data_IF_064102552182
#
_entry.id   IF_064102552182
#
_cell.length_a   1.000
_cell.length_b   1.000
_cell.length_c   1.000
_cell.angle_alpha   90.00
_cell.angle_beta   90.00
_cell.angle_gamma   90.00
#
_symmetry.space_group_name_H-M   'P 1'
#
loop_
_entity.id
_entity.type
_entity.pdbx_description
1 polymer ?
#
# COMPACT_ATOMS: atom_id res chain seq x y z
N UNK A 1 -18.48 -1.22 24.03
CA UNK A 1 -18.51 -1.69 22.41
C UNK A 1 -19.20 -1.59 21.42
N UNK A 2 -20.03 -0.25 20.23
CA UNK A 2 -20.70 -0.20 19.80
C UNK A 2 -21.28 -1.27 19.31
N UNK A 3 -23.08 -1.51 19.07
CA UNK A 3 -23.66 -2.67 18.63
C UNK A 3 -23.60 -2.92 17.47
N UNK A 4 -22.75 -3.75 16.98
CA UNK A 4 -22.69 -4.00 15.33
C UNK A 4 -21.50 -4.68 15.14
N UNK A 5 -20.48 -3.85 15.70
CA UNK A 5 -18.76 -4.53 15.57
C UNK A 5 -18.41 -5.49 15.96
N UNK A 6 -18.04 -6.00 15.08
CA UNK A 6 -17.20 -7.56 14.38
C UNK A 6 -15.88 -7.27 14.77
N UNK A 7 -15.32 -7.01 16.00
CA UNK A 7 -13.95 -6.50 16.38
C UNK A 7 -14.22 -6.11 17.50
N UNK A 8 -12.70 -5.71 18.19
CA UNK A 8 -12.21 -4.98 19.18
C UNK A 8 -12.06 -4.07 18.98
N UNK A 9 -11.72 -2.52 19.37
CA UNK A 9 -11.70 -1.34 19.43
C UNK A 9 -10.01 -0.77 19.76
N UNK A 10 -9.23 -0.65 18.62
CA UNK A 10 -7.67 -0.69 19.05
C UNK A 10 -7.66 0.70 19.27
N UNK A 11 -7.19 1.07 20.65
CA UNK A 11 -6.54 2.22 21.20
C UNK A 11 -5.25 2.20 20.63
N UNK A 12 -4.61 2.97 19.43
CA UNK A 12 -3.23 3.32 19.15
C UNK A 12 -2.96 4.60 19.69
N UNK A 13 -2.33 4.30 20.91
CA UNK A 13 -1.67 5.39 21.75
C UNK A 13 -0.32 5.39 21.42
N UNK A 14 -0.19 6.59 20.57
CA UNK A 14 1.41 7.27 20.33
C UNK A 14 2.35 6.26 19.57
N UNK A 15 1.56 5.35 18.25
CA UNK A 15 2.34 5.05 17.78
C UNK A 15 2.91 3.15 17.85
N UNK A 16 2.33 2.85 19.68
CA UNK A 16 2.57 1.71 19.73
C UNK A 16 1.18 0.51 19.25
N UNK A 17 1.16 0.00 18.45
CA UNK A 17 0.36 -1.22 17.68
C UNK A 17 0.09 -2.04 19.05
N UNK A 18 -0.82 -1.38 19.41
CA UNK A 18 -1.65 -2.95 20.33
C UNK A 18 -2.77 -3.84 19.03
N UNK A 19 -2.48 -5.15 18.89
CA UNK A 19 -2.87 -6.13 18.21
C UNK A 19 -3.68 -6.93 18.73
N UNK A 20 -4.52 -7.02 19.16
CA UNK A 20 -5.65 -8.19 19.68
C UNK A 20 -5.83 -9.14 18.11
N UNK A 21 -5.89 -10.47 19.06
CA UNK A 21 -6.03 -11.31 17.52
C UNK A 21 -7.23 -11.00 16.76
N UNK A 22 -7.58 -10.57 15.68
CA UNK A 22 -8.64 -10.60 14.68
C UNK A 22 -9.08 -11.85 14.12
N UNK A 23 -9.93 -12.43 14.39
CA UNK A 23 -10.24 -13.83 14.02
C UNK A 23 -10.71 -13.28 12.31
N UNK A 24 -10.39 -13.94 11.29
CA UNK A 24 -10.42 -13.75 9.32
C UNK A 24 -12.04 -13.52 9.69
N UNK A 25 -12.72 -12.76 8.80
CA UNK A 25 -14.18 -12.57 8.72
C UNK A 25 -14.27 -12.63 7.22
N UNK A 26 -15.80 -13.14 6.79
CA UNK A 26 -16.09 -12.60 5.65
C UNK A 26 -17.60 -11.58 5.73
N UNK A 27 -17.43 -10.64 4.43
CA UNK A 27 -18.39 -9.74 4.80
C UNK A 27 -19.40 -9.40 3.57
N UNK A 28 -20.38 -10.69 3.31
CA UNK A 28 -21.01 -10.76 1.94
C UNK A 28 -22.10 -9.85 2.79
N UNK A 29 -22.36 -8.81 3.29
CA UNK A 29 -23.37 -8.13 3.56
C UNK A 29 -23.02 -6.50 3.59
N UNK A 30 -21.80 -6.56 3.16
CA UNK A 30 -20.54 -5.47 3.62
C UNK A 30 -20.55 -5.05 4.93
N UNK A 31 -19.30 -4.14 4.87
CA UNK A 31 -18.40 -4.05 5.47
C UNK A 31 -18.29 -2.76 6.09
N UNK A 32 -17.64 -2.24 7.37
CA UNK A 32 -17.28 -1.12 7.52
C UNK A 32 -16.11 -1.10 8.63
N UNK A 33 -15.10 0.50 8.08
CA UNK A 33 -13.99 0.39 9.35
C UNK A 33 -14.50 1.79 9.57
N UNK A 34 -13.90 2.53 10.65
CA UNK A 34 -13.70 3.55 11.11
C UNK A 34 -12.57 3.86 11.91
N UNK A 35 -11.48 4.66 11.74
CA UNK A 35 -10.45 5.20 12.76
C UNK A 35 -10.54 7.18 12.72
N UNK A 36 -9.47 7.12 13.89
CA UNK A 36 -9.24 8.56 13.87
C UNK A 36 -7.54 8.34 13.28
N UNK A 37 -7.28 9.80 12.73
CA UNK A 37 -6.18 9.56 11.71
C UNK A 37 -5.67 11.32 11.99
N UNK A 38 -4.02 10.91 12.27
CA UNK A 38 -3.60 12.66 12.47
C UNK A 38 -2.10 12.43 11.52
N UNK A 39 -2.06 13.38 10.51
CA UNK A 39 -0.77 12.91 9.65
C UNK A 39 0.19 13.84 10.01
N UNK A 40 1.33 13.66 10.01
CA UNK A 40 2.86 14.46 10.30
C UNK A 40 3.50 14.65 9.60
N UNK A 41 2.96 14.65 8.12
CA UNK A 41 3.09 15.39 6.64
C UNK A 41 2.50 15.09 5.98
N UNK A 42 1.23 15.79 5.91
CA UNK A 42 -0.22 15.90 5.07
C UNK A 42 0.16 16.27 3.90
N UNK A 43 1.47 16.49 3.32
CA UNK A 43 2.20 17.26 2.09
C UNK A 43 2.71 15.88 1.40
N UNK A 44 2.51 14.77 2.36
CA UNK A 44 3.19 13.26 1.78
C UNK A 44 1.71 12.19 1.55
N UNK A 45 2.17 11.62 0.36
CA UNK A 45 0.94 10.51 0.19
C UNK A 45 1.32 9.37 0.77
N UNK A 46 0.59 8.49 1.54
CA UNK A 46 0.33 7.57 2.35
C UNK A 46 -0.23 6.39 1.46
N UNK A 47 0.44 4.98 0.79
CA UNK A 47 0.18 3.93 0.42
C UNK A 47 -1.00 3.14 1.33
N UNK A 48 -0.89 3.49 2.33
CA UNK A 48 -1.72 2.59 2.96
C UNK A 48 -1.87 2.85 4.18
N UNK A 49 -3.36 3.24 5.26
CA UNK A 49 -3.35 3.55 6.51
C UNK A 49 -3.78 2.11 7.34
N UNK A 50 -4.82 1.70 6.64
CA UNK A 50 -5.56 -0.07 7.07
C UNK A 50 -5.82 -0.42 5.75
N UNK A 51 -5.84 -1.76 6.20
CA UNK A 51 -6.16 -2.96 4.63
C UNK A 51 -6.63 -4.33 5.06
N UNK A 52 -8.13 -4.85 4.34
CA UNK A 52 -8.54 -6.03 4.27
C UNK A 52 -6.98 -7.27 4.04
N UNK A 53 -7.13 -7.99 4.21
CA UNK A 53 -6.58 -9.15 3.59
C UNK A 53 -6.74 -9.31 2.36
N UNK A 54 -7.89 -9.16 1.74
CA UNK A 54 -8.42 -9.31 0.26
C UNK A 54 -9.52 -8.09 0.15
N UNK A 55 -9.82 -7.37 -0.82
CA UNK A 55 -10.70 -5.69 -1.19
C UNK A 55 -9.69 -4.63 -0.86
N UNK A 56 -8.43 -5.01 -0.84
CA UNK A 56 -7.97 -3.35 -0.32
C UNK A 56 -7.85 -2.41 0.71
N UNK A 57 -7.40 -1.63 0.97
CA UNK A 57 -7.11 -0.74 1.82
C UNK A 57 -7.52 0.83 1.92
N UNK A 58 -7.12 1.51 2.54
CA UNK A 58 -7.87 3.04 2.60
C UNK A 58 -6.17 3.72 2.85
N UNK A 59 -5.91 5.01 2.02
CA UNK A 59 -4.40 5.17 1.56
C UNK A 59 -5.01 6.99 1.80
N UNK A 60 -4.10 7.80 1.60
CA UNK A 60 -3.99 9.07 1.39
C UNK A 60 -3.30 9.51 0.72
N UNK A 61 -4.06 10.76 -0.01
CA UNK A 61 -3.10 11.50 -0.99
C UNK A 61 -3.29 13.16 -0.56
N UNK A 62 -2.25 13.98 -0.53
CA UNK A 62 -2.41 15.25 -0.79
C UNK A 62 -3.01 15.72 -1.87
N UNK A 63 -3.88 16.56 -1.31
CA UNK A 63 -5.21 17.51 -1.95
C UNK A 63 -6.83 17.30 -2.21
N UNK A 64 -7.33 17.36 -3.10
CA UNK A 64 -8.82 17.42 -2.87
C UNK A 64 -9.63 16.11 -2.67
N UNK A 65 -8.44 14.94 -3.00
CA UNK A 65 -8.85 13.76 -2.96
C UNK A 65 -8.34 13.45 -1.80
N UNK A 66 -8.41 13.48 -1.03
CA UNK A 66 -7.46 13.72 0.47
C UNK A 66 -7.52 12.00 0.66
N UNK A 67 -8.38 11.13 0.98
CA UNK A 67 -8.71 10.08 1.05
C UNK A 67 -9.09 8.86 -0.08
N UNK A 68 -8.59 7.79 -0.35
CA UNK A 68 -9.09 6.87 -1.32
C UNK A 68 -9.31 5.55 -0.72
N UNK A 69 -10.20 4.62 -1.51
CA UNK A 69 -10.25 3.11 -0.94
C UNK A 69 -9.81 2.27 -2.24
N UNK A 70 -9.26 1.15 -2.55
CA UNK A 70 -8.93 0.14 -3.16
C UNK A 70 -8.03 -0.40 -2.98
N UNK A 71 -6.59 -0.07 -4.21
CA UNK A 71 -5.72 -0.07 -4.75
C UNK A 71 -4.71 1.32 -4.45
N UNK A 72 -3.91 1.40 -3.48
CA UNK A 72 -3.20 2.57 -3.11
C UNK A 72 -2.34 3.50 -4.83
N UNK A 73 -2.56 4.82 -5.01
CA UNK A 73 -1.81 5.09 -5.52
C UNK A 73 -0.39 5.15 -5.49
N UNK A 74 0.53 5.22 -6.23
CA UNK A 74 2.16 5.73 -6.11
C UNK A 74 2.40 6.62 -4.68
N UNK A 75 3.24 6.57 -3.62
CA UNK A 75 3.30 7.57 -3.39
C UNK A 75 3.80 8.54 -3.61
N UNK A 76 3.53 9.29 -4.26
CA UNK A 76 4.06 10.34 -5.01
C UNK A 76 5.12 11.46 -3.39
N UNK A 77 6.39 11.30 -3.80
CA UNK A 77 7.13 12.10 -3.96
C UNK A 77 8.25 12.14 -5.04
N UNK A 78 8.60 13.45 -5.69
CA UNK A 78 10.06 13.55 -6.79
C UNK A 78 10.25 12.35 -7.08
N UNK A 79 9.30 11.83 -8.58
CA UNK A 79 10.58 11.33 -9.15
C UNK A 79 10.87 9.39 -8.87
N UNK A 80 10.19 9.23 -7.26
CA UNK A 80 10.77 7.91 -6.99
C UNK A 80 9.35 7.56 -6.56
N UNK A 81 8.79 7.66 -6.99
CA UNK A 81 7.14 6.28 -7.25
C UNK A 81 7.74 5.07 -8.15
N UNK A 82 7.55 4.29 -7.40
CA UNK A 82 7.99 3.18 -7.70
C UNK A 82 7.14 2.72 -9.36
N UNK A 83 8.23 2.09 -10.40
CA UNK A 83 7.59 1.22 -11.31
C UNK A 83 6.33 0.26 -10.79
N UNK A 84 5.25 0.41 -10.96
CA UNK A 84 4.65 -0.72 -10.94
C UNK A 84 4.85 -1.75 -11.85
N UNK A 85 4.48 -3.16 -11.16
CA UNK A 85 5.45 -4.34 -12.11
C UNK A 85 3.86 -4.65 -12.98
N UNK A 86 2.73 -4.41 -12.97
CA UNK A 86 1.21 -4.25 -13.89
C UNK A 86 1.68 -3.70 -14.82
N UNK A 87 2.29 -2.16 -15.42
CA UNK A 87 2.76 -1.82 -15.87
C UNK A 87 3.89 -1.99 -16.97
N UNK A 88 4.76 -2.65 -15.93
CA UNK A 88 6.05 -3.42 -16.57
C UNK A 88 5.31 -4.38 -18.05
N UNK A 89 6.64 -4.93 -19.07
CA UNK A 89 6.66 -5.10 -19.78
C UNK A 89 7.12 -6.80 -18.90
N UNK A 90 5.77 -8.13 -18.82
CA UNK A 90 6.04 -9.02 -18.69
C UNK A 90 5.58 -10.38 -19.58
N UNK A 91 6.08 -12.00 -18.91
CA UNK A 91 5.35 -13.13 -19.68
C UNK A 91 5.39 -13.40 -18.94
N UNK A 92 4.28 -14.56 -18.39
CA UNK A 92 4.32 -15.61 -17.61
C UNK A 92 3.58 -15.43 -16.54
N UNK A 93 4.19 -13.98 -15.44
CA UNK A 93 3.32 -13.71 -14.23
C UNK A 93 1.93 -13.24 -14.72
N UNK A 94 0.72 -13.70 -13.66
CA UNK A 94 -0.48 -13.24 -14.04
C UNK A 94 -0.62 -11.58 -13.31
N UNK A 95 -1.50 -11.37 -13.72
CA UNK A 95 -1.84 -9.47 -12.82
C UNK A 95 -3.19 -10.21 -11.93
N UNK A 96 -3.15 -10.00 -10.65
CA UNK A 96 -3.53 -10.06 -9.61
C UNK A 96 -4.28 -9.23 -8.71
N UNK A 97 -5.00 -9.00 -8.10
CA UNK A 97 -5.63 -7.91 -7.10
C UNK A 97 -6.23 -8.55 -5.87
N UNK A 98 -5.91 -10.01 -5.83
CA UNK A 98 -6.91 -11.21 -4.70
C UNK A 98 -5.86 -10.57 -3.32
N UNK A 99 -4.43 -10.12 -2.93
CA UNK A 99 -4.48 -10.20 -1.73
C UNK A 99 -4.15 -8.42 -1.62
N UNK A 100 -4.53 -7.83 -0.69
CA UNK A 100 -4.47 -6.70 -0.71
C UNK A 100 -3.11 -5.71 0.07
N UNK A 101 -3.16 -4.89 -0.12
CA UNK A 101 -1.70 -4.04 0.45
C UNK A 101 -1.06 -3.60 -0.84
N UNK A 102 -1.04 -4.48 -1.72
CA UNK A 102 -0.65 -3.26 -3.17
C UNK A 102 -1.00 -2.27 -3.67
N UNK A 103 0.29 -1.46 -4.37
CA UNK A 103 0.45 -0.32 -4.68
C UNK A 103 -0.29 -0.64 -6.37
N UNK A 104 -0.54 0.38 -6.95
CA UNK A 104 -1.05 0.47 -8.41
C UNK A 104 -2.57 0.47 -8.89
N UNK A 105 -2.86 -0.66 -9.34
CA UNK A 105 -4.19 -1.55 -9.75
C UNK A 105 -3.90 -2.90 -9.65
N UNK A 106 -2.90 -3.58 -9.25
CA UNK A 106 -2.88 -5.16 -9.22
C UNK A 106 -1.24 -5.09 -9.06
N UNK A 107 -0.93 -7.04 -8.61
CA UNK A 107 0.62 -6.92 -8.76
C UNK A 107 0.68 -8.10 -9.35
N UNK A 108 2.05 -8.58 -10.15
CA UNK A 108 1.95 -9.46 -11.09
C UNK A 108 2.60 -10.53 -9.79
N UNK A 109 1.43 -11.98 -9.90
CA UNK A 109 2.05 -13.04 -9.28
C UNK A 109 2.77 -14.08 -10.40
N UNK A 110 4.06 -14.29 -9.98
CA UNK A 110 4.91 -15.44 -10.47
C UNK A 110 4.22 -16.89 -10.69
N UNK A 111 4.20 -17.10 -11.52
CA UNK A 111 3.01 -18.71 -11.90
C UNK A 111 4.12 -20.02 -11.35
N UNK A 112 4.07 -20.89 -11.89
CA UNK A 112 4.73 -22.49 -11.49
C UNK A 112 5.91 -22.52 -12.61
N UNK A 113 5.95 -21.81 -13.93
CA UNK A 113 7.19 -21.76 -14.86
C UNK A 113 8.30 -21.32 -14.23
N UNK A 114 9.23 -22.02 -15.09
CA UNK A 114 10.67 -21.63 -15.71
C UNK A 114 10.75 -20.76 -16.73
N UNK A 115 11.29 -19.35 -16.47
CA UNK A 115 11.73 -18.64 -17.52
C UNK A 115 10.51 -17.54 -17.39
N UNK A 116 9.85 -17.36 -16.57
CA UNK A 116 8.51 -16.30 -16.63
C UNK A 116 9.58 -14.53 -15.71
N UNK A 117 9.18 -13.65 -16.63
CA UNK A 117 10.02 -12.51 -16.37
C UNK A 117 8.55 -11.17 -16.37
N UNK A 118 9.32 -10.13 -15.59
CA UNK A 118 9.01 -9.21 -15.40
C UNK A 118 10.02 -7.98 -15.73
N UNK A 119 9.88 -6.94 -16.66
CA UNK A 119 11.20 -6.18 -17.14
C UNK A 119 10.44 -4.28 -17.05
N UNK A 120 10.94 -3.43 -16.44
CA UNK A 120 11.08 -2.24 -16.20
C UNK A 120 12.22 -1.48 -17.28
N UNK A 121 11.76 -0.49 -17.87
CA UNK A 121 12.74 0.85 -18.65
C UNK A 121 12.65 1.71 -17.95
N UNK A 122 14.21 2.08 -17.00
CA UNK A 122 14.17 3.06 -16.07
C UNK A 122 15.35 3.73 -16.98
N UNK A 123 15.23 5.21 -16.63
CA UNK A 123 15.76 6.33 -16.43
C UNK A 123 17.04 6.63 -16.31
N UNK A 124 17.95 6.38 -15.98
CA UNK A 124 19.44 7.16 -15.09
C UNK A 124 19.78 8.34 -15.39
N UNK A 125 20.23 8.78 -14.62
CA UNK A 125 20.75 10.21 -14.98
C UNK A 125 22.13 10.19 -14.50
N UNK A 126 22.68 9.77 -13.59
CA UNK A 126 24.05 9.90 -13.46
C UNK A 126 24.44 8.46 -13.08
N UNK A 127 25.88 8.38 -13.64
CA UNK A 127 26.22 7.01 -13.52
C UNK A 127 26.59 6.98 -11.78
N UNK A 128 26.44 5.75 -11.27
CA UNK A 128 27.46 4.92 -10.21
C UNK A 128 26.53 3.57 -8.97
N UNK A 129 26.78 3.89 -8.10
CA UNK A 129 25.91 3.05 -7.14
C UNK A 129 23.86 3.22 -7.15
N UNK A 130 23.40 2.60 -7.63
CA UNK A 130 22.04 2.19 -7.19
C UNK A 130 22.30 1.50 -6.39
N UNK A 131 20.41 2.03 -5.84
CA UNK A 131 19.64 0.53 -5.31
C UNK A 131 18.80 0.39 -5.62
N UNK A 132 18.18 -1.04 -6.40
CA UNK A 132 17.04 -0.96 -6.50
C UNK A 132 16.38 -1.64 -5.23
N UNK A 133 15.07 -1.64 -5.31
CA UNK A 133 13.88 -1.84 -3.91
C UNK A 133 12.77 -2.74 -4.76
N UNK A 134 12.43 -3.71 -4.56
CA UNK A 134 11.55 -4.73 -4.98
C UNK A 134 10.13 -4.94 -3.91
N UNK A 135 9.29 -4.29 -4.43
CA UNK A 135 8.72 -4.57 -2.98
C UNK A 135 7.67 -5.85 -3.53
N UNK A 136 7.41 -6.64 -2.83
CA UNK A 136 7.09 -8.07 -3.24
C UNK A 136 6.01 -8.85 -1.88
N UNK A 137 5.47 -9.72 -1.69
CA UNK A 137 4.87 -10.60 -0.82
C UNK A 137 5.10 -12.09 -1.03
N UNK A 138 5.34 -13.08 -0.43
CA UNK A 138 6.06 -14.28 -1.05
C UNK A 138 5.58 -15.14 0.28
N UNK A 139 5.14 -16.58 0.27
CA UNK A 139 4.86 -17.85 1.25
C UNK A 139 5.85 -17.92 2.14
N UNK A 140 7.31 -18.03 1.13
CA UNK A 140 8.53 -18.92 1.24
C UNK A 140 9.66 -18.14 0.20
N UNK A 141 11.00 -18.51 0.63
CA UNK A 141 11.92 -18.45 -0.19
C UNK A 141 11.94 -18.93 -1.74
N UNK A 142 11.71 -17.68 -2.61
CA UNK A 142 10.98 -17.79 -3.59
C UNK A 142 11.84 -16.70 -4.70
N UNK A 143 13.34 -17.05 -5.36
CA UNK A 143 14.51 -16.40 -5.47
C UNK A 143 14.25 -16.61 -7.16
N UNK A 144 14.44 -15.06 -7.71
CA UNK A 144 14.50 -14.45 -9.25
C UNK A 144 15.87 -14.27 -9.67
N UNK A 145 16.22 -14.55 -10.75
CA UNK A 145 17.41 -13.73 -11.33
C UNK A 145 17.23 -12.48 -11.79
N UNK A 146 17.99 -11.90 -11.44
CA UNK A 146 18.49 -10.01 -11.98
C UNK A 146 19.30 -10.06 -13.14
N UNK A 147 18.59 -8.86 -14.12
CA UNK A 147 19.56 -9.08 -15.40
C UNK A 147 19.64 -7.29 -15.70
N UNK A 148 20.55 -6.89 -16.01
CA UNK A 148 20.06 -5.29 -16.31
C UNK A 148 20.93 -5.79 -17.75
N UNK A 149 19.91 -4.94 -18.97
CA UNK A 149 20.29 -4.99 -20.55
C UNK A 149 20.30 -5.96 -20.81
N UNK A 150 20.08 -6.99 -20.41
CA UNK A 150 19.55 -8.20 -21.08
C UNK A 150 21.13 -9.38 -19.87
N UNK A 151 22.10 -8.70 -19.65
CA UNK A 151 22.93 -9.07 -19.16
C UNK A 151 23.06 -9.55 -17.59
N UNK A 152 23.35 -11.06 -17.02
CA UNK A 152 23.05 -11.37 -16.14
C UNK A 152 24.25 -11.84 -15.05
N UNK A 153 24.37 -11.03 -13.61
CA UNK A 153 25.71 -11.44 -13.02
C UNK A 153 25.67 -12.59 -12.28
N UNK A 154 26.06 -13.99 -13.21
CA UNK A 154 26.54 -15.06 -12.94
C UNK A 154 27.38 -15.76 -11.55
N UNK A 155 27.93 -14.43 -11.48
CA UNK A 155 28.88 -14.38 -9.64
C UNK A 155 27.60 -14.29 -8.85
N UNK A 156 26.53 -13.77 -9.07
CA UNK A 156 25.93 -12.90 -8.06
C UNK A 156 24.76 -14.15 -8.18
N UNK A 157 24.55 -14.66 -6.18
CA UNK A 157 23.61 -15.43 -6.28
C UNK A 157 22.15 -14.75 -6.58
N UNK A 158 20.70 -15.56 -6.70
CA UNK A 158 19.79 -15.13 -6.84
C UNK A 158 19.05 -13.82 -6.31
N UNK A 159 18.44 -13.23 -6.21
CA UNK A 159 17.54 -12.44 -5.13
C UNK A 159 16.40 -13.09 -4.49
N UNK A 160 17.06 -13.59 -3.33
CA UNK A 160 15.99 -14.83 -2.48
C UNK A 160 14.64 -14.35 -2.69
N UNK A 161 14.04 -13.02 -2.09
CA UNK A 161 12.33 -13.00 -2.17
C UNK A 161 11.84 -14.17 -0.64
N UNK A 162 12.52 -13.60 0.22
CA UNK A 162 12.33 -14.41 1.46
C UNK A 162 10.59 -14.34 1.74
N UNK A 163 10.35 -15.53 2.32
CA UNK A 163 8.76 -15.13 3.23
C UNK A 163 8.59 -14.21 4.06
N UNK A 164 7.52 -13.61 3.53
CA UNK A 164 7.03 -11.97 3.91
C UNK A 164 5.81 -12.19 5.15
N UNK A 165 5.76 -13.33 5.91
CA UNK A 165 4.54 -13.80 6.51
C UNK A 165 3.24 -13.95 6.22
N UNK A 166 2.97 -13.32 5.25
CA UNK A 166 1.59 -13.56 4.40
C UNK A 166 1.69 -12.94 2.79
N UNK A 167 0.55 -13.53 2.19
CA UNK A 167 0.50 -12.79 0.66
C UNK A 167 0.33 -11.13 1.19
N UNK A 168 -0.51 -10.96 2.02
CA UNK A 168 -0.92 -9.44 2.30
C UNK A 168 0.33 -8.95 3.26
N UNK A 169 1.53 -9.17 3.37
CA UNK A 169 2.23 -8.54 3.76
C UNK A 169 3.28 -8.18 3.04
N UNK A 170 3.36 -6.92 2.27
CA UNK A 170 4.50 -6.62 1.28
C UNK A 170 5.65 -6.63 2.21
N UNK A 171 7.28 -6.41 1.47
CA UNK A 171 8.34 -6.17 1.94
C UNK A 171 9.21 -5.67 1.23
N UNK A 172 10.30 -4.97 1.07
CA UNK A 172 11.69 -4.91 0.20
C UNK A 172 12.48 -5.60 -0.09
N UNK A 173 12.61 -6.24 -1.39
CA UNK A 173 13.94 -6.76 -1.98
C UNK A 173 14.52 -5.60 -2.37
N UNK A 174 15.88 -5.29 -1.63
CA UNK A 174 16.99 -4.71 -1.84
C UNK A 174 18.34 -5.04 -2.52
N UNK A 175 18.59 -4.89 -3.33
CA UNK A 175 19.80 -4.97 -4.02
C UNK A 175 20.47 -3.97 -4.70
N UNK A 176 21.96 -3.43 -4.93
CA UNK A 176 22.58 -2.42 -4.75
C UNK A 176 23.39 -2.74 -6.24
N UNK A 177 23.94 -2.11 -7.32
CA UNK A 177 24.46 -2.08 -8.49
C UNK A 177 24.99 -0.99 -8.51
N UNK A 178 26.07 -0.60 -9.57
CA UNK A 178 26.21 0.31 -10.54
C UNK A 178 25.50 0.83 -11.97
N UNK A 179 24.72 1.63 -12.29
CA UNK A 179 24.06 1.85 -13.36
C UNK A 179 24.98 2.59 -14.14
N UNK A 180 25.14 2.72 -15.37
CA UNK A 180 25.34 3.17 -16.16
C UNK A 180 24.32 4.65 -16.45
N UNK A 181 24.35 5.94 -17.05
CA UNK A 181 23.63 6.86 -17.54
C UNK A 181 22.77 6.53 -18.50
N UNK A 182 21.41 6.88 -18.86
CA UNK A 182 20.52 6.74 -19.96
C UNK A 182 19.37 5.41 -19.14
N UNK A 183 18.31 5.22 -20.80
CA UNK A 183 17.84 4.22 -20.70
C UNK A 183 18.18 2.54 -20.24
N UNK A 184 17.87 1.86 -19.39
CA UNK A 184 18.00 0.90 -18.87
C UNK A 184 16.90 0.06 -18.69
N UNK A 185 17.20 -1.33 -18.71
CA UNK A 185 16.16 -2.59 -18.69
C UNK A 185 16.59 -3.56 -17.28
N UNK A 186 15.57 -3.29 -16.74
CA UNK A 186 16.13 -3.97 -15.41
C UNK A 186 14.83 -5.27 -15.33
N UNK A 187 15.38 -6.58 -15.30
CA UNK A 187 14.74 -7.96 -15.34
C UNK A 187 14.75 -8.55 -14.02
N UNK A 188 13.88 -9.17 -13.75
CA UNK A 188 13.51 -10.11 -13.14
C UNK A 188 13.18 -11.57 -13.90
N UNK A 189 13.72 -12.61 -13.87
CA UNK A 189 12.82 -14.02 -14.56
C UNK A 189 13.16 -15.06 -13.67
N UNK A 190 12.51 -16.19 -13.36
CA UNK A 190 12.08 -16.76 -12.66
C UNK A 190 13.56 -18.21 -13.39
N UNK A 191 13.75 -18.55 -12.58
CA UNK A 191 14.55 -20.18 -12.97
C UNK A 191 13.91 -20.91 -11.86
N UNK A 192 13.01 -21.30 -11.18
CA UNK A 192 12.16 -22.37 -10.54
C UNK A 192 10.91 -21.83 -10.54
N UNK A 193 10.30 -23.34 -9.90
CA UNK A 193 8.56 -23.52 -10.60
C UNK A 193 8.00 -22.61 -9.30
N UNK A 194 8.45 -21.26 -8.65
CA UNK A 194 7.96 -20.43 -7.45
C UNK A 194 8.57 -19.20 -7.75
N UNK A 195 7.83 -18.00 -7.88
CA UNK A 195 8.10 -16.70 -7.72
C UNK A 195 7.01 -16.04 -6.80
N UNK A 196 7.82 -14.96 -6.69
CA UNK A 196 6.80 -14.23 -5.69
C UNK A 196 5.39 -13.39 -6.25
N UNK A 197 4.59 -12.54 -5.17
CA UNK A 197 3.95 -11.85 -5.76
C UNK A 197 4.99 -10.33 -5.98
N UNK A 198 4.62 -9.92 -6.84
CA UNK A 198 5.69 -8.35 -7.25
C UNK A 198 4.66 -6.95 -7.28
N UNK A 199 4.80 -6.35 -6.34
CA UNK A 199 4.23 -5.12 -6.65
C UNK A 199 5.02 -4.22 -7.66
N UNK A 200 6.54 -3.51 -7.08
CA UNK A 200 6.68 -2.29 -7.51
C UNK A 200 7.95 -2.26 -7.48
N UNK A 201 8.96 -1.61 -8.55
CA UNK A 201 10.66 -1.56 -8.90
C UNK A 201 11.01 0.26 -8.33
N UNK A 202 11.53 0.50 -6.99
CA UNK A 202 11.73 1.94 -7.11
C UNK A 202 13.75 1.31 -7.29
N UNK A 203 13.97 2.66 -7.34
CA UNK A 203 15.49 2.67 -8.03
C UNK A 203 15.67 4.06 -7.61
N UNK A 204 17.06 4.21 -6.88
CA UNK A 204 17.29 5.15 -5.77
C UNK A 204 18.97 5.32 -6.39
N UNK A 205 19.17 6.49 -7.14
CA UNK A 205 20.48 6.81 -7.31
C UNK A 205 21.60 7.61 -6.12
N UNK A 206 22.70 7.59 -6.58
CA UNK A 206 23.47 8.37 -5.97
C UNK A 206 23.21 10.14 -5.87
N UNK A 207 22.70 10.58 -5.00
CA UNK A 207 22.99 11.94 -4.70
C UNK A 207 21.09 12.52 -5.33
N UNK A 208 20.29 11.54 -4.77
CA UNK A 208 18.74 11.61 -4.68
C UNK A 208 18.55 11.95 -2.94
N UNK A 209 19.62 12.75 -2.36
CA UNK A 209 19.38 13.57 -1.10
C UNK A 209 18.94 14.64 -1.24
N UNK A 210 18.29 15.20 -1.76
CA UNK A 210 17.20 16.80 -1.74
C UNK A 210 17.75 17.38 -2.57
N UNK A 211 17.16 17.24 -3.64
CA UNK A 211 16.56 18.50 -4.40
C UNK A 211 15.38 19.39 -3.73
N UNK A 212 15.21 20.19 -3.03
CA UNK A 212 14.25 21.25 -3.20
C UNK A 212 13.76 21.77 -4.57
N UNK A 213 12.93 21.04 -5.19
CA UNK A 213 12.45 21.70 -6.12
C UNK A 213 10.66 22.68 -5.98
N UNK A 214 11.04 23.80 -6.38
CA UNK A 214 9.91 24.82 -6.14
C UNK A 214 8.80 24.49 -6.56
N UNK A 215 8.00 24.80 -5.72
CA UNK A 215 6.02 24.76 -5.81
C UNK A 215 5.95 25.14 -7.58
N UNK A 216 5.10 24.22 -8.27
CA UNK A 216 4.06 24.02 -9.38
C UNK A 216 3.51 22.96 -9.29
N UNK A 217 2.43 22.35 -8.90
CA UNK A 217 0.60 22.95 -8.92
C UNK A 217 0.25 22.19 -8.04
N UNK A 218 -0.69 22.36 -7.20
CA UNK A 218 -2.04 21.59 -6.56
C UNK A 218 -2.37 21.27 -5.54
N UNK A 219 -3.45 21.35 -4.84
CA UNK A 219 -3.79 22.20 -4.04
C UNK A 219 -3.68 22.00 -2.51
N UNK A 220 -4.03 23.03 -1.62
CA UNK A 220 -3.39 22.63 -0.34
C UNK A 220 -4.22 21.38 0.52
N UNK A 221 -3.07 20.47 1.20
CA UNK A 221 -3.89 19.65 1.87
C UNK A 221 -5.12 19.65 2.77
N UNK A 222 -6.20 18.91 2.52
CA UNK A 222 -7.83 18.97 3.22
C UNK A 222 -7.41 18.39 4.58
N UNK A 223 -6.12 17.98 4.77
CA UNK A 223 -5.91 17.74 6.12
C UNK A 223 -4.89 18.44 6.67
N UNK A 224 -4.53 18.95 8.44
CA UNK A 224 -3.97 19.42 8.64
C UNK A 224 -3.25 18.65 9.72
N UNK A 225 -2.52 19.01 10.59
CA UNK A 225 -1.91 18.17 11.41
C UNK A 225 -2.89 17.77 13.05
N UNK A 226 -3.68 17.89 13.18
CA UNK A 226 -5.26 17.49 13.77
C UNK A 226 -5.82 16.22 13.82
N UNK A 227 -6.55 15.58 14.48
CA UNK A 227 -6.95 14.41 14.40
C UNK A 227 -8.29 14.58 13.75
N UNK A 228 -8.33 13.95 12.49
CA UNK A 228 -9.75 13.41 11.73
C UNK A 228 -10.15 12.00 11.67
N UNK A 229 -11.31 11.78 11.83
CA UNK A 229 -12.29 10.25 11.77
C UNK A 229 -12.40 10.27 10.24
N UNK A 230 -11.61 9.38 9.84
CA UNK A 230 -12.29 8.45 8.77
C UNK A 230 -13.07 7.34 8.47
N UNK A 231 -14.26 7.35 8.33
CA UNK A 231 -15.45 6.01 8.48
C UNK A 231 -15.14 5.73 6.48
N UNK A 232 -15.10 4.02 6.44
CA UNK A 232 -15.63 3.93 5.48
C UNK A 232 -16.28 2.89 5.00
N UNK A 233 -17.69 2.86 4.40
CA UNK A 233 -18.63 2.15 4.36
C UNK A 233 -18.77 1.24 3.07
N UNK A 234 -19.01 0.12 3.30
CA UNK A 234 -18.90 -1.15 1.90
C UNK A 234 -20.02 -1.02 1.61
N UNK A 235 -20.95 -1.19 0.75
CA UNK A 235 -22.58 -1.65 0.19
C UNK A 235 -22.09 -2.92 -1.46
N UNK A 236 -22.70 -3.73 -1.32
CA UNK A 236 -22.57 -4.29 -2.88
C UNK A 236 -22.26 -3.37 -3.82
N UNK A 237 -21.59 -3.60 -4.37
CA UNK A 237 -20.47 -2.45 -5.18
C UNK A 237 -20.35 -1.24 -5.25
N UNK A 238 -20.19 -1.02 -3.92
CA UNK A 238 -19.67 0.24 -3.54
C UNK A 238 -18.94 0.21 -2.03
N UNK A 239 -18.51 1.52 -2.47
CA UNK A 239 -17.79 2.11 -1.27
C UNK A 239 -17.96 3.69 -1.02
N UNK A 240 -18.00 3.80 0.07
CA UNK A 240 -18.75 5.80 0.61
C UNK A 240 -16.88 5.61 1.58
N UNK A 241 -16.20 6.97 1.23
CA UNK A 241 -15.96 7.18 2.58
C UNK A 241 -15.75 8.70 2.83
N UNK A 242 -15.85 8.46 4.25
CA UNK A 242 -16.52 9.52 4.69
C UNK A 242 -15.34 10.34 5.43
N UNK A 243 -14.75 11.88 5.77
CA UNK A 243 -14.19 12.53 6.18
C UNK A 243 -15.25 13.34 7.41
N UNK A 244 -14.62 13.43 8.89
CA UNK A 244 -15.14 14.23 9.74
C UNK A 244 -17.18 14.30 9.55
N UNK A 245 -17.50 13.45 9.59
CA UNK A 245 -18.51 12.99 9.20
C UNK A 245 -19.73 13.23 7.79
N UNK A 246 -18.81 13.68 7.37
CA UNK A 246 -19.08 14.54 5.38
C UNK A 246 -18.51 13.23 4.64
N UNK A 247 -19.31 13.12 3.57
CA UNK A 247 -19.05 12.23 2.57
C UNK A 247 -18.10 12.72 1.73
N UNK A 248 -16.74 12.11 1.49
CA UNK A 248 -15.91 12.46 1.38
C UNK A 248 -15.77 12.19 -0.26
N UNK A 249 -15.94 11.34 -0.53
CA UNK A 249 -15.76 10.39 -2.09
C UNK A 249 -16.80 8.63 -2.20
N UNK A 250 -17.10 8.77 -3.30
CA UNK A 250 -17.71 7.30 -3.56
C UNK A 250 -16.70 6.87 -4.53
N UNK A 251 -16.70 4.90 -4.59
CA UNK A 251 -16.24 4.30 -5.15
C UNK A 251 -17.16 2.96 -6.14
N UNK A 252 -16.88 2.92 -7.18
CA UNK A 252 -17.34 1.31 -7.33
C UNK A 252 -16.18 -0.05 -6.81
N UNK A 253 -16.84 -1.17 -6.98
CA UNK A 253 -16.23 -2.62 -5.53
C UNK A 253 -16.57 -3.54 -6.37
N UNK A 254 -15.71 -3.99 -6.84
CA UNK A 254 -15.95 -5.37 -7.33
C UNK A 254 -16.73 -6.60 -6.96
N UNK A 255 -15.60 -6.27 -5.28
CA UNK A 255 -16.56 -7.48 -4.14
C UNK A 255 -16.22 -7.24 -3.02
N UNK A 256 -17.46 -7.71 -1.72
CA UNK A 256 -17.05 -7.30 -0.69
C UNK A 256 -15.49 -7.51 -0.64
N UNK A 257 -14.55 -6.94 1.14
CA UNK A 257 -13.50 -7.24 1.34
C UNK A 257 -13.18 -8.12 2.13
N UNK A 258 -12.63 -9.22 2.27
CA UNK A 258 -12.44 -10.11 3.52
C UNK A 258 -11.40 -10.68 4.07
N UNK A 259 -11.12 -11.34 4.84
CA UNK A 259 -9.79 -11.60 5.74
C UNK A 259 -9.75 -10.59 6.83
N UNK A 260 -8.38 -10.59 7.36
CA UNK A 260 -8.21 -10.01 8.55
C UNK A 260 -7.82 -8.23 7.95
N UNK A 261 -8.12 -6.99 9.09
CA UNK A 261 -7.18 -5.86 8.90
C UNK A 261 -5.67 -6.27 9.18
N UNK A 262 -4.87 -5.47 8.74
CA UNK A 262 -3.69 -5.08 8.69
C UNK A 262 -3.36 -3.56 8.31
N UNK A 263 -2.71 -2.88 9.36
CA UNK A 263 -1.90 -1.79 9.91
C UNK A 263 -1.09 -1.19 8.47
N UNK A 264 -1.04 -0.71 8.03
CA UNK A 264 0.69 -0.54 7.34
C UNK A 264 1.48 -0.08 8.27
N UNK A 265 3.00 -1.30 7.99
CA UNK A 265 4.23 -1.17 9.01
C UNK A 265 4.76 0.29 8.97
N UNK A 266 4.71 0.89 10.04
CA UNK A 266 5.75 2.10 9.98
C UNK A 266 6.95 1.73 9.24
N UNK A 267 8.04 1.97 7.95
CA UNK A 267 9.40 2.48 8.30
C UNK A 267 9.33 3.04 9.22
N UNK A 268 11.13 4.06 9.33
CA UNK A 268 11.85 4.26 9.89
C UNK A 268 11.08 5.34 11.01
N UNK A 269 10.23 6.30 10.54
CA UNK A 269 9.56 7.04 11.17
C UNK A 269 7.91 6.76 10.49
N UNK A 270 6.50 7.12 12.10
CA UNK A 270 5.25 6.78 11.39
C UNK A 270 4.94 8.33 10.54
N UNK A 271 4.37 7.89 9.31
CA UNK A 271 4.10 9.38 8.67
C UNK A 271 2.35 9.95 8.96
N UNK A 272 1.90 9.24 9.63
CA UNK A 272 0.33 9.04 10.82
C UNK A 272 0.40 8.38 11.97
N UNK A 273 -0.67 9.09 12.30
CA UNK A 273 -1.46 8.55 13.84
C UNK A 273 -2.13 7.66 13.85
N UNK A 274 -2.84 6.93 13.86
CA UNK A 274 -4.27 6.43 14.54
C UNK A 274 -4.28 6.46 15.39
N UNK A 275 -5.68 6.36 15.61
CA UNK A 275 -6.41 5.87 17.20
C UNK A 275 -8.15 5.47 16.79
N UNK A 276 -8.60 4.49 17.32
CA UNK A 276 -9.98 4.12 17.67
C UNK A 276 -10.52 3.42 16.54
N UNK A 277 -9.25 2.56 15.74
CA UNK A 277 -9.71 1.76 14.89
C UNK A 277 -11.03 0.99 15.03
N UNK A 278 -11.91 0.85 14.56
CA UNK A 278 -13.30 -0.09 14.76
C UNK A 278 -13.38 -0.95 13.14
N UNK A 279 -14.09 -1.88 13.34
CA UNK A 279 -14.36 -2.71 11.90
C UNK A 279 -15.83 -3.37 12.64
N UNK A 280 -16.97 -3.09 11.40
CA UNK A 280 -18.43 -3.58 11.43
C UNK A 280 -18.60 -4.32 10.06
N UNK A 281 -19.70 -5.63 10.61
CA UNK A 281 -19.72 -6.24 9.56
C UNK A 281 -21.14 -6.31 8.68
N UNK A 282 -21.28 -4.79 8.84
CA UNK A 282 -22.14 -4.08 7.88
C UNK A 282 -21.62 -2.89 7.61
N UNK A 283 -22.10 -2.28 6.39
CA UNK A 283 -22.64 -0.82 6.07
C UNK A 283 -22.58 -0.24 7.77
N UNK A 284 -22.12 0.95 7.70
CA UNK A 284 -22.82 2.47 8.34
C UNK A 284 -23.40 3.41 7.61
N UNK A 285 -24.69 3.60 8.03
CA UNK A 285 -24.89 4.49 8.25
C UNK A 285 -24.80 6.19 8.43
N UNK A 286 -25.05 6.97 7.45
CA UNK A 286 -24.51 8.50 7.96
C UNK A 286 -24.66 9.17 9.46
N UNK A 287 -25.94 8.86 9.95
CA UNK A 287 -26.24 9.28 11.25
C UNK A 287 -25.62 8.56 12.04
N UNK A 288 -25.23 6.99 12.05
CA UNK A 288 -24.30 6.50 13.34
C UNK A 288 -22.54 7.09 12.84
N UNK A 289 -22.06 7.76 11.68
CA UNK A 289 -20.88 7.96 11.36
C UNK A 289 -21.04 9.24 12.05
N UNK A 290 -21.49 10.50 11.73
CA UNK A 290 -21.95 11.48 12.63
C UNK A 290 -22.13 11.13 14.60
N UNK A 291 -22.81 10.74 14.68
CA UNK A 291 -22.55 10.44 16.16
C UNK A 291 -21.05 9.28 16.66
N UNK A 292 -20.25 9.09 15.35
CA UNK A 292 -19.18 9.01 16.02
C UNK A 292 -17.94 9.73 16.12
N UNK A 293 -18.26 11.11 15.47
CA UNK A 293 -17.62 12.28 15.32
C UNK A 293 -17.90 12.85 16.77
N UNK A 294 -19.17 12.86 17.44
CA UNK A 294 -19.73 13.69 18.32
C UNK A 294 -19.18 13.70 19.55
N UNK A 295 -19.29 11.88 19.57
CA UNK A 295 -18.41 11.31 21.15
C UNK A 295 -17.04 11.59 21.03
N UNK A 296 -16.80 11.93 20.30
CA UNK A 296 -15.09 11.87 20.61
C UNK A 296 -15.21 13.83 20.85
N UNK A 297 -15.64 14.78 20.42
CA UNK A 297 -15.60 16.25 20.94
C UNK A 297 -16.15 16.52 22.22
N UNK A 298 -17.09 15.16 22.46
CA UNK A 298 -17.80 15.55 24.20
C UNK A 298 -16.69 14.77 24.99
N UNK A 299 -15.71 13.87 24.81
CA UNK A 299 -14.64 13.50 25.39
C UNK A 299 -13.60 14.27 25.51
N UNK A 300 -12.98 15.04 24.69
CA UNK A 300 -12.13 15.93 24.68
C UNK A 300 -12.31 17.24 25.35
N UNK A 301 -13.56 17.35 25.87
CA UNK A 301 -13.75 18.91 26.91
C UNK A 301 -14.02 17.78 28.13
#
# INVERSE_FOLDING_TARGET
LHSGVIGQSWLMKGGKAIIPAQQAHEYPKGAALSFWVKLTDPSRAISGLVSWEKGGGVYYQPGKDAFGFGAAPASGEGQDGGLEAEDAKFKGPSLQKGNGGFAGTGYLDFGTKVGEFVEWEVTVDKAGPHTLSFRYASSGNRPLRLSVDGEEDLLSPPLPFAGTKSWTVWRNQVHKLDLKPGKRKIRLTSFSTAGPNLDRLTVTGPGSGKKEVAETLSPEPVMDEEWHLVCLSLEEGRAKLYLDGSLHREFAVDAPPSGRIALDSPGRHPRFYLDELRVYGRPLPVEEIQALLAQKEEAAQ
#
